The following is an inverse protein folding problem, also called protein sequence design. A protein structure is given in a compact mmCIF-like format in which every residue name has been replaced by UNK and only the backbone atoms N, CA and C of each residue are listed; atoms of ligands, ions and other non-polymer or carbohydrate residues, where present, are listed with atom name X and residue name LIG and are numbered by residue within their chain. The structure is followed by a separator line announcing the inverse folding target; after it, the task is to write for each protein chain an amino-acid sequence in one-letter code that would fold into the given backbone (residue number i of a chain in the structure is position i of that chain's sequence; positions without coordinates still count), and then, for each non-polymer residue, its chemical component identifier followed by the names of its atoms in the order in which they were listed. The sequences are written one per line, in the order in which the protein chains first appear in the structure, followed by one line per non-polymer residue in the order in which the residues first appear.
data_IF_634718422888
#
_entry.id   IF_634718422888
#
_cell.length_a   1.000
_cell.length_b   1.000
_cell.length_c   1.000
_cell.angle_alpha   90.00
_cell.angle_beta   90.00
_cell.angle_gamma   90.00
#
_symmetry.space_group_name_H-M   'P 1'
#
loop_
_entity.id
_entity.type
_entity.pdbx_description
1 polymer ?
#
# COMPACT_ATOMS: atom_id res chain seq x y z
N UNK A 1 14.35 2.55 -2.53
CA UNK A 1 13.05 2.76 -2.20
C UNK A 1 12.17 1.67 -1.64
N UNK A 2 11.25 1.97 -0.41
CA UNK A 2 10.16 1.23 -0.05
C UNK A 2 9.53 0.89 -1.09
N UNK A 3 9.86 -0.83 -1.41
CA UNK A 3 8.78 -1.55 -2.31
C UNK A 3 7.30 -2.02 -1.66
N UNK A 4 6.36 -1.66 -2.49
CA UNK A 4 4.81 -2.00 -2.14
C UNK A 4 4.70 -2.93 -2.89
N UNK A 5 3.64 -3.78 -2.05
CA UNK A 5 3.34 -4.99 -3.39
C UNK A 5 1.39 -5.41 -3.32
N UNK A 6 0.77 -5.37 -4.40
CA UNK A 6 -0.64 -5.56 -4.17
C UNK A 6 -1.03 -6.92 -3.92
N UNK A 7 -1.53 -8.20 -2.84
CA UNK A 7 -1.99 -9.21 -3.62
C UNK A 7 -3.06 -9.14 -4.91
N UNK A 8 -3.16 -9.76 -5.68
CA UNK A 8 -3.38 -10.07 -6.54
C UNK A 8 -4.56 -11.28 -7.02
N UNK A 9 -3.55 -12.13 -6.41
CA UNK A 9 -4.22 -13.55 -6.41
C UNK A 9 -5.09 -14.21 -5.35
N UNK A 10 -6.04 -15.20 -5.82
CA UNK A 10 -6.74 -16.16 -4.59
C UNK A 10 -7.97 -15.25 -4.26
N UNK A 11 -8.09 -14.58 -4.96
CA UNK A 11 -9.80 -13.76 -4.71
C UNK A 11 -10.89 -14.52 -4.43
N UNK A 12 -11.11 -15.80 -5.02
CA UNK A 12 -12.12 -16.66 -4.76
C UNK A 12 -11.86 -17.61 -3.46
N UNK A 13 -10.63 -17.23 -2.67
CA UNK A 13 -10.83 -17.74 -1.18
C UNK A 13 -10.34 -16.54 -0.25
N UNK A 14 -10.90 -15.21 -0.65
CA UNK A 14 -10.56 -14.17 0.25
C UNK A 14 -9.73 -13.95 0.41
N UNK A 15 -8.35 -14.60 -0.57
CA UNK A 15 -7.32 -14.03 -0.18
C UNK A 15 -5.48 -15.30 -0.37
N UNK A 16 -4.77 -14.87 -0.26
CA UNK A 16 -3.27 -15.58 -0.34
C UNK A 16 -3.00 -16.16 1.22
N UNK A 17 -2.28 -17.16 1.06
CA UNK A 17 -2.15 -18.05 2.28
C UNK A 17 -1.01 -17.36 2.89
N UNK A 18 -0.52 -17.06 4.03
CA UNK A 18 0.83 -16.52 4.74
C UNK A 18 1.34 -16.86 5.25
N UNK A 19 2.69 -17.61 5.54
CA UNK A 19 3.44 -18.70 6.70
C UNK A 19 3.90 -17.44 7.21
N UNK A 20 4.37 -18.12 8.97
CA UNK A 20 5.38 -18.02 9.61
C UNK A 20 6.51 -18.05 9.56
N UNK A 21 7.14 -18.11 8.38
CA UNK A 21 8.20 -18.41 7.90
C UNK A 21 8.75 -18.34 6.88
N UNK A 22 10.01 -18.18 5.99
CA UNK A 22 9.96 -18.39 4.44
C UNK A 22 9.56 -19.87 3.64
N UNK A 23 9.94 -21.06 4.53
CA UNK A 23 9.92 -22.14 4.27
C UNK A 23 8.38 -22.52 3.35
N UNK A 24 7.92 -23.63 2.65
CA UNK A 24 6.86 -23.47 2.06
C UNK A 24 6.34 -24.93 2.87
N UNK A 25 6.99 -25.49 3.85
CA UNK A 25 6.49 -26.24 5.16
C UNK A 25 5.96 -25.61 6.14
N UNK A 26 7.06 -24.51 6.61
CA UNK A 26 6.73 -23.64 7.51
C UNK A 26 4.93 -23.56 7.81
N UNK A 27 5.04 -23.36 9.22
CA UNK A 27 3.20 -23.35 9.71
C UNK A 27 2.46 -22.16 8.88
N UNK A 28 1.29 -22.21 8.69
CA UNK A 28 0.29 -21.48 8.14
C UNK A 28 -0.27 -20.19 9.03
N UNK A 29 0.18 -19.19 8.66
CA UNK A 29 -0.47 -17.85 9.99
C UNK A 29 -2.28 -18.35 9.66
N UNK A 30 -3.46 -17.61 10.50
CA UNK A 30 -4.66 -18.46 10.82
C UNK A 30 -4.92 -17.85 9.55
N UNK A 31 -4.75 -16.51 9.52
CA UNK A 31 -6.09 -15.54 8.31
C UNK A 31 -5.17 -15.85 6.82
N UNK A 32 -5.82 -15.57 6.14
CA UNK A 32 -5.77 -15.37 4.64
C UNK A 32 -5.18 -13.92 4.16
N UNK A 33 -3.99 -13.20 3.69
CA UNK A 33 -3.80 -12.21 3.40
C UNK A 33 -4.75 -11.44 2.16
N UNK A 34 -5.87 -10.69 2.53
CA UNK A 34 -6.66 -10.07 1.86
C UNK A 34 -6.22 -9.91 0.33
N UNK A 35 -7.19 -10.57 -0.52
CA UNK A 35 -7.10 -9.87 -2.37
C UNK A 35 -7.20 -8.42 -2.18
N UNK A 36 -6.66 -7.73 -3.27
CA UNK A 36 -6.48 -6.31 -2.96
C UNK A 36 -5.60 -5.40 -1.79
N UNK A 37 -5.46 -6.44 -0.65
CA UNK A 37 -4.02 -5.74 0.50
C UNK A 37 -2.94 -5.14 -0.25
N UNK A 38 -2.88 -4.11 -0.15
CA UNK A 38 -1.26 -3.12 -0.28
C UNK A 38 -0.75 -3.69 1.00
N UNK A 39 0.87 -4.71 0.69
CA UNK A 39 2.13 -4.50 1.75
C UNK A 39 3.33 -4.10 1.24
N UNK A 40 3.84 -3.65 2.42
CA UNK A 40 5.45 -3.71 2.60
C UNK A 40 6.32 -4.74 2.00
N UNK A 41 7.41 -4.38 1.33
CA UNK A 41 8.62 -5.58 1.24
C UNK A 41 9.68 -5.16 2.62
N UNK A 42 9.23 -6.57 3.25
CA UNK A 42 10.43 -6.58 4.09
C UNK A 42 11.70 -7.42 4.29
N UNK A 43 11.45 -8.80 3.06
CA UNK A 43 12.63 -9.01 2.50
C UNK A 43 12.18 -10.05 1.33
N UNK A 44 13.12 -10.41 0.83
CA UNK A 44 12.59 -10.84 -0.48
C UNK A 44 13.94 -12.33 -0.75
N UNK A 45 13.31 -13.01 -1.24
CA UNK A 45 13.91 -14.78 -1.09
C UNK A 45 13.45 -15.10 -2.43
N UNK A 46 14.02 -15.57 -2.89
CA UNK A 46 13.55 -15.91 -4.51
C UNK A 46 12.10 -15.14 -4.78
N UNK A 47 11.30 -16.22 -4.52
CA UNK A 47 9.59 -15.85 -4.97
C UNK A 47 8.97 -16.15 -3.47
N UNK A 48 9.39 -15.93 -2.61
CA UNK A 48 9.13 -15.38 -1.24
C UNK A 48 9.21 -14.47 -0.52
N UNK A 49 8.53 -13.59 -0.30
CA UNK A 49 7.89 -12.08 0.01
C UNK A 49 8.10 -11.79 1.27
N UNK A 50 8.85 -11.29 2.44
CA UNK A 50 8.50 -11.20 3.47
C UNK A 50 7.51 -9.77 4.12
N UNK A 51 6.41 -10.04 4.27
CA UNK A 51 6.02 -8.69 4.25
C UNK A 51 5.05 -7.57 5.70
N UNK A 52 5.15 -7.03 5.14
CA UNK A 52 4.20 -6.03 6.79
C UNK A 52 2.99 -5.51 5.60
N UNK A 53 1.48 -5.70 6.53
CA UNK A 53 0.50 -5.21 5.41
C UNK A 53 0.43 -3.33 6.25
N UNK A 54 0.28 -3.21 4.88
CA UNK A 54 -0.58 -1.53 4.78
C UNK A 54 -1.93 -1.30 5.05
N UNK A 55 -2.55 -2.29 4.41
CA UNK A 55 -4.08 -2.06 3.91
C UNK A 55 -4.95 -3.71 3.46
N UNK A 56 -6.11 -3.55 4.23
CA UNK A 56 -6.73 -4.88 4.00
C UNK A 56 -7.04 -5.74 4.83
N UNK A 57 -7.07 -6.56 5.11
CA UNK A 57 -7.36 -7.58 6.18
C UNK A 57 -6.42 -8.89 5.93
N UNK A 58 -6.32 -9.49 7.15
CA UNK A 58 -5.16 -10.57 7.42
C UNK A 58 -4.31 -10.73 7.96
N UNK A 59 -3.09 -11.06 8.49
CA UNK A 59 -2.05 -11.46 9.02
C UNK A 59 -1.28 -9.79 8.70
N UNK A 60 -0.69 -9.43 10.06
CA UNK A 60 0.21 -7.90 9.39
C UNK A 60 1.62 -8.49 8.96
N UNK A 61 2.17 -9.20 9.38
CA UNK A 61 3.48 -9.87 9.12
C UNK A 61 3.27 -11.55 8.39
N UNK A 62 4.21 -11.65 7.52
CA UNK A 62 4.57 -13.35 7.55
C UNK A 62 5.07 -12.98 5.86
N UNK A 63 4.89 -14.50 5.78
CA UNK A 63 5.76 -15.21 4.50
C UNK A 63 4.76 -15.50 3.25
N UNK A 64 4.92 -14.85 1.71
CA UNK A 64 3.82 -15.41 0.81
C UNK A 64 4.91 -16.07 -0.42
N UNK A 65 3.72 -16.26 -0.92
CA UNK A 65 4.61 -16.56 -2.66
C UNK A 65 4.24 -15.54 -3.56
N UNK A 66 5.54 -14.89 -4.42
CA UNK A 66 4.79 -14.12 -5.43
C UNK A 66 4.28 -15.00 -6.50
N UNK A 67 4.50 -16.16 -7.04
CA UNK A 67 3.61 -16.89 -7.29
C UNK A 67 3.48 -17.90 -7.35
N UNK A 68 2.26 -18.89 -7.73
CA UNK A 68 2.57 -20.19 -7.87
C UNK A 68 3.23 -21.22 -8.19
N UNK A 69 3.72 -22.42 -8.14
CA UNK A 69 4.19 -23.42 -9.05
C UNK A 69 3.50 -23.68 -10.57
N UNK A 70 2.10 -23.55 -10.67
CA UNK A 70 1.59 -23.19 -12.03
C UNK A 70 1.77 -21.58 -12.95
N UNK A 71 3.00 -21.12 -12.12
CA UNK A 71 2.97 -19.99 -13.10
C UNK A 71 1.95 -18.89 -12.51
N UNK A 72 1.08 -18.99 -11.87
CA UNK A 72 -0.21 -18.35 -11.59
C UNK A 72 0.35 -16.79 -10.46
N UNK A 73 0.45 -15.82 -10.92
CA UNK A 73 0.37 -14.67 -10.37
C UNK A 73 0.00 -13.98 -9.00
N UNK A 74 0.13 -13.97 -7.52
CA UNK A 74 -0.20 -13.97 -6.32
C UNK A 74 -0.07 -12.73 -6.02
N UNK A 75 1.33 -11.83 -6.33
CA UNK A 75 1.56 -10.77 -5.70
C UNK A 75 2.25 -9.97 -7.05
N UNK A 76 2.00 -8.33 -7.39
CA UNK A 76 2.22 -7.74 -8.00
C UNK A 76 3.07 -6.08 -7.38
N UNK A 77 3.65 -5.73 -8.04
CA UNK A 77 4.54 -4.21 -7.87
C UNK A 77 3.95 -3.16 -7.67
N UNK A 78 3.39 -3.09 -6.74
CA UNK A 78 2.14 -1.64 -6.68
C UNK A 78 2.70 -0.27 -7.55
N UNK A 79 1.95 -0.06 -8.54
CA UNK A 79 2.70 1.33 -8.94
C UNK A 79 1.46 2.29 -8.24
N UNK A 80 2.27 3.85 -9.07
CA UNK A 80 1.00 4.78 -8.59
C UNK A 80 1.18 5.00 -6.87
N UNK A 81 1.75 4.12 -5.76
CA UNK A 81 1.80 4.67 -4.81
C UNK A 81 2.53 5.68 -4.29
N UNK A 82 2.33 6.95 -3.69
CA UNK A 82 3.25 8.06 -2.85
C UNK A 82 3.66 8.25 -1.02
N UNK A 83 4.84 8.21 -0.98
CA UNK A 83 4.48 8.90 0.32
C UNK A 83 5.18 9.96 0.23
N UNK A 84 3.91 10.73 1.31
CA UNK A 84 4.28 12.15 1.70
C UNK A 84 5.43 12.59 2.70
N UNK A 85 6.42 13.00 2.10
CA UNK A 85 7.69 13.48 1.98
C UNK A 85 8.11 14.83 2.99
N UNK A 86 7.44 15.75 2.76
CA UNK A 86 7.11 16.79 2.84
C UNK A 86 6.18 17.72 3.88
N UNK A 87 6.46 18.83 4.77
CA UNK A 87 5.80 19.35 5.67
C UNK A 87 6.25 19.35 7.49
N UNK A 88 6.99 17.84 7.45
CA UNK A 88 7.42 17.59 9.08
C UNK A 88 7.32 18.33 10.01
N UNK A 89 7.59 19.34 9.66
CA UNK A 89 7.82 20.33 11.07
C UNK A 89 6.57 21.24 10.95
N UNK A 90 5.46 20.99 10.06
CA UNK A 90 4.23 21.38 9.81
C UNK A 90 2.83 20.11 10.59
N UNK A 91 3.07 19.05 10.57
CA UNK A 91 2.65 18.11 10.15
C UNK A 91 1.84 17.54 9.28
N UNK A 92 2.34 18.10 8.24
CA UNK A 92 2.26 17.57 6.95
C UNK A 92 2.03 18.58 5.75
N UNK A 93 1.24 17.96 4.66
CA UNK A 93 0.99 19.06 3.51
C UNK A 93 -0.12 19.41 3.55
N UNK A 94 -0.72 20.33 2.58
CA UNK A 94 -1.66 21.03 2.57
C UNK A 94 -2.51 20.08 1.58
N UNK A 95 -4.05 20.19 1.93
CA UNK A 95 -4.85 19.05 0.63
C UNK A 95 -6.10 20.47 0.18
N UNK A 96 -6.32 20.26 -0.82
CA UNK A 96 -6.91 21.26 -1.32
C UNK A 96 -7.99 20.13 -2.29
N UNK A 97 -9.18 20.94 -2.03
CA UNK A 97 -10.69 19.87 -2.37
C UNK A 97 -10.54 20.24 -3.92
N UNK A 98 -9.77 20.94 -4.66
CA UNK A 98 -9.49 20.54 -5.96
C UNK A 98 -8.68 21.28 -6.66
N UNK A 99 -8.23 20.80 -7.62
CA UNK A 99 -6.61 21.05 -8.86
C UNK A 99 -6.28 22.52 -9.09
N UNK A 100 -7.25 23.30 -8.89
CA UNK A 100 -6.59 24.88 -8.49
C UNK A 100 -5.73 25.24 -7.35
N UNK A 101 -4.96 25.76 -7.44
CA UNK A 101 -4.07 26.61 -6.47
C UNK A 101 -4.63 27.26 -5.64
N UNK A 102 -5.87 28.07 -6.30
CA UNK A 102 -6.98 28.82 -4.91
C UNK A 102 -8.16 28.36 -4.71
N UNK A 103 -8.46 26.59 -5.17
CA UNK A 103 -9.24 25.82 -4.59
C UNK A 103 -8.96 26.16 -2.80
N UNK A 104 -10.47 26.03 -2.31
CA UNK A 104 -10.41 25.85 -0.89
C UNK A 104 -9.33 24.92 -0.09
N UNK A 105 -9.17 24.97 0.88
CA UNK A 105 -7.68 24.15 1.78
C UNK A 105 -8.84 23.43 2.60
N UNK A 106 -8.64 21.89 2.64
CA UNK A 106 -9.43 21.25 3.65
C UNK A 106 -8.73 21.51 4.67
N UNK A 107 -9.60 21.18 5.96
CA UNK A 107 -9.01 21.45 7.42
C UNK A 107 -8.27 20.83 8.15
N UNK A 108 -7.68 19.56 7.62
CA UNK A 108 -6.44 18.80 7.89
C UNK A 108 -5.55 18.54 7.05
N UNK A 109 -4.10 18.66 7.53
CA UNK A 109 -3.03 18.43 6.92
C UNK A 109 -3.12 16.66 5.86
N UNK A 110 -2.56 16.52 5.52
CA UNK A 110 -1.96 15.17 5.02
C UNK A 110 -0.51 14.67 5.93
N UNK A 111 -0.37 13.95 6.67
CA UNK A 111 0.20 13.64 7.55
C UNK A 111 1.66 13.52 6.72
N UNK A 112 3.24 14.04 7.25
CA UNK A 112 4.29 12.77 6.82
C UNK A 112 4.41 11.79 7.01
N UNK A 113 5.02 10.64 6.20
CA UNK A 113 4.99 9.69 6.23
C UNK A 113 3.39 8.99 5.98
N UNK A 114 2.43 9.19 5.11
CA UNK A 114 1.06 8.83 4.89
C UNK A 114 1.16 8.41 3.72
N UNK A 115 0.91 6.84 3.10
CA UNK A 115 0.88 6.49 1.61
C UNK A 115 -0.62 7.17 0.87
N UNK A 116 -0.40 7.29 0.13
CA UNK A 116 -1.67 7.66 -1.05
C UNK A 116 -1.43 7.19 -1.97
N UNK A 117 -2.78 6.56 -2.78
CA UNK A 117 -2.89 6.69 -4.22
C UNK A 117 -3.04 6.85 -5.14
N UNK A 118 -2.53 7.35 -5.94
CA UNK A 118 -2.68 8.38 -7.28
C UNK A 118 -3.83 8.23 -7.83
N UNK A 119 -4.63 9.23 -7.89
CA UNK A 119 -6.19 9.12 -8.81
C UNK A 119 -5.87 10.09 -10.13
N UNK A 120 -4.96 10.90 -9.73
CA UNK A 120 -4.43 11.86 -11.69
C UNK A 120 -3.41 12.64 -11.03
N UNK A 121 -2.55 12.23 -11.62
CA UNK A 121 -1.25 13.27 -12.27
C UNK A 121 -1.17 14.60 -13.19
N UNK A 122 -1.54 15.25 -13.12
CA UNK A 122 -1.70 16.74 -13.79
C UNK A 122 -0.68 17.60 -13.37
N UNK A 123 0.34 17.86 -14.43
CA UNK A 123 1.58 18.61 -14.08
C UNK A 123 2.03 17.86 -12.88
N UNK A 124 2.37 19.12 -11.96
CA UNK A 124 3.07 18.54 -10.40
C UNK A 124 1.64 18.62 -9.25
N UNK A 125 0.23 18.50 -9.71
CA UNK A 125 -0.86 18.28 -9.20
C UNK A 125 -1.11 16.77 -8.74
N UNK A 126 -0.93 16.30 -7.70
CA UNK A 126 -1.51 14.71 -7.91
C UNK A 126 -2.63 14.60 -6.91
N UNK A 127 -4.01 14.18 -7.78
CA UNK A 127 -4.81 14.24 -6.77
C UNK A 127 -4.91 12.43 -6.36
N UNK A 128 -5.38 12.31 -5.20
CA UNK A 128 -5.23 11.26 -4.57
C UNK A 128 -6.26 11.01 -3.79
N UNK A 129 -5.98 9.42 -3.06
CA UNK A 129 -6.75 8.80 -2.00
C UNK A 129 -5.70 8.25 -0.83
N UNK A 130 -6.03 8.37 0.41
CA UNK A 130 -5.13 7.98 1.32
C UNK A 130 -5.30 6.56 1.51
N UNK A 131 -4.33 5.92 2.11
CA UNK A 131 -4.04 4.58 1.99
C UNK A 131 -3.58 4.67 3.99
N UNK A 132 -2.73 5.10 4.30
CA UNK A 132 -2.07 4.98 5.27
C UNK A 132 -2.06 6.50 6.36
N UNK A 133 -1.76 6.75 7.42
CA UNK A 133 -1.11 7.84 7.63
C UNK A 133 -2.38 8.63 8.44
N UNK A 134 -2.55 9.77 9.05
CA UNK A 134 -3.42 10.63 8.89
C UNK A 134 -4.05 12.25 8.12
N UNK A 135 -4.69 12.39 7.89
CA UNK A 135 -5.08 13.85 6.88
C UNK A 135 -6.56 13.11 6.32
N UNK A 136 -7.17 13.92 5.31
CA UNK A 136 -8.39 13.79 4.48
C UNK A 136 -8.06 12.32 3.52
N UNK A 137 -9.11 11.92 3.32
CA UNK A 137 -9.27 10.68 2.52
C UNK A 137 -9.15 10.92 1.32
N UNK A 138 -9.44 12.24 0.30
CA UNK A 138 -8.90 12.43 -0.60
C UNK A 138 -8.40 13.88 -0.88
N UNK A 139 -7.60 14.35 -2.55
CA UNK A 139 -7.65 15.78 -2.31
C UNK A 139 -6.48 15.81 -3.36
N UNK A 140 -6.16 17.18 -3.18
CA UNK A 140 -5.42 17.35 -4.58
C UNK A 140 -4.14 18.16 -3.43
N UNK A 141 -2.75 17.56 -4.01
CA UNK A 141 -1.65 18.49 -3.42
C UNK A 141 -0.51 18.42 -4.58
N UNK A 142 0.43 19.09 -4.16
CA UNK A 142 1.66 19.22 -4.89
C UNK A 142 2.78 19.01 -4.39
#
# INVERSE_FOLDING_TARGET
GKQIWEVIGGGDKGGIVARQGEDLSSPLLPERLQTGALVLERALAGERLHFERLTGTGPVFGWVSLRLASGKEMMARASGIWEVVGGGDKGGIVVRAGRDVSSELLPVRLSTGALVRELALQGDRLQFQRLTGAGPDAGWVS
#
